data_IF_660648561394
#
_entry.id   IF_660648561394
#
_cell.length_a   1.000
_cell.length_b   1.000
_cell.length_c   1.000
_cell.angle_alpha   90.00
_cell.angle_beta   90.00
_cell.angle_gamma   90.00
#
_symmetry.space_group_name_H-M   'P 1'
#
loop_
_entity.id
_entity.type
_entity.pdbx_description
1 polymer ?
#
# COMPACT_ATOMS: atom_id res chain seq x y z
N UNK A 1 3.07 -2.06 -25.33
CA UNK A 1 2.42 -0.41 -25.52
C UNK A 1 2.83 -0.06 -24.27
N UNK A 2 3.75 1.48 -24.05
CA UNK A 2 3.67 2.07 -22.86
C UNK A 2 3.52 3.92 -23.56
N UNK A 3 3.17 4.40 -22.77
CA UNK A 3 2.78 6.11 -23.43
C UNK A 3 2.51 6.72 -22.05
N UNK A 4 2.35 8.49 -22.53
CA UNK A 4 2.30 9.20 -21.67
C UNK A 4 1.16 10.27 -21.89
N UNK A 5 0.61 10.59 -20.94
CA UNK A 5 -0.72 11.71 -21.18
C UNK A 5 -0.20 13.03 -21.26
N UNK A 6 -0.61 14.06 -22.10
CA UNK A 6 -0.21 15.58 -22.07
C UNK A 6 -1.38 15.79 -20.89
N UNK A 7 -0.98 16.73 -19.68
CA UNK A 7 -1.45 17.05 -18.63
C UNK A 7 -2.81 15.90 -18.48
N UNK A 8 -2.91 14.93 -17.67
CA UNK A 8 -3.57 13.70 -17.42
C UNK A 8 -4.43 14.66 -16.47
N UNK A 9 -3.72 15.00 -15.14
CA UNK A 9 -5.05 15.28 -14.55
C UNK A 9 -5.79 16.92 -14.64
N UNK A 10 -5.40 17.33 -15.57
CA UNK A 10 -5.95 18.69 -16.45
C UNK A 10 -6.86 17.83 -17.41
N UNK A 11 -6.62 17.20 -18.30
CA UNK A 11 -7.57 16.92 -19.38
C UNK A 11 -8.33 15.56 -18.98
N UNK A 12 -8.82 14.84 -17.85
CA UNK A 12 -9.89 14.17 -17.55
C UNK A 12 -11.31 15.10 -17.46
N UNK A 13 -11.97 14.16 -18.19
CA UNK A 13 -13.68 14.83 -17.97
C UNK A 13 -14.37 14.45 -16.57
N UNK A 14 -14.78 15.44 -16.15
CA UNK A 14 -15.80 15.17 -14.98
C UNK A 14 -16.71 13.57 -14.89
N UNK A 15 -17.23 13.76 -16.45
CA UNK A 15 -18.02 12.23 -16.58
C UNK A 15 -17.31 11.11 -16.43
N UNK A 16 -16.08 10.87 -16.54
CA UNK A 16 -14.80 10.14 -16.44
C UNK A 16 -14.53 9.72 -15.22
N UNK A 17 -14.20 11.06 -14.45
CA UNK A 17 -14.29 10.49 -13.09
C UNK A 17 -15.00 10.48 -12.23
N UNK A 18 -16.07 11.01 -12.35
CA UNK A 18 -17.63 10.22 -11.73
C UNK A 18 -17.86 8.68 -12.22
N UNK A 19 -17.24 8.05 -13.12
CA UNK A 19 -17.40 6.72 -13.83
C UNK A 19 -16.65 5.97 -12.78
N UNK A 20 -15.19 6.67 -12.85
CA UNK A 20 -13.77 5.98 -11.25
C UNK A 20 -14.67 6.04 -10.02
N UNK A 21 -15.57 7.12 -9.27
CA UNK A 21 -16.02 7.11 -8.04
C UNK A 21 -17.44 6.09 -8.21
N UNK A 22 -17.91 5.71 -9.21
CA UNK A 22 -19.60 5.13 -9.35
C UNK A 22 -18.87 3.84 -8.94
N UNK A 23 -17.55 3.33 -9.48
CA UNK A 23 -16.54 1.96 -9.27
C UNK A 23 -16.65 2.06 -7.63
N UNK A 24 -15.89 2.72 -7.49
CA UNK A 24 -15.60 2.73 -5.87
C UNK A 24 -16.91 2.73 -4.95
N UNK A 25 -17.99 3.42 -5.59
CA UNK A 25 -19.47 3.25 -4.69
C UNK A 25 -20.01 2.13 -4.84
N UNK A 26 -19.78 1.33 -5.76
CA UNK A 26 -20.16 0.14 -5.89
C UNK A 26 -19.80 -0.75 -5.59
N UNK A 27 -18.40 -0.82 -5.63
CA UNK A 27 -17.41 -1.73 -4.23
C UNK A 27 -17.88 -1.30 -2.58
N UNK A 28 -18.25 -0.29 -2.55
CA UNK A 28 -18.65 -0.02 -0.76
C UNK A 28 -20.04 -0.05 -0.91
N UNK A 29 -20.85 -0.74 -1.32
CA UNK A 29 -22.38 -0.95 -1.45
C UNK A 29 -22.50 -2.32 -1.74
N UNK A 30 -21.34 -3.04 -2.64
CA UNK A 30 -21.07 -4.82 -2.20
C UNK A 30 -20.96 -4.59 -0.90
N UNK A 31 -19.85 -3.81 -0.29
CA UNK A 31 -18.93 -4.06 1.16
C UNK A 31 -20.20 -3.87 2.21
N UNK A 32 -21.38 -3.62 2.01
CA UNK A 32 -22.45 -3.08 3.12
C UNK A 32 -22.37 -1.93 3.34
N UNK A 33 -21.93 -0.83 3.02
CA UNK A 33 -22.08 0.60 2.97
C UNK A 33 -23.58 1.06 3.59
N UNK A 34 -24.47 1.31 3.98
CA UNK A 34 -25.36 2.06 4.43
C UNK A 34 -25.86 3.14 3.16
N UNK A 35 -27.25 3.15 2.81
CA UNK A 35 -27.65 4.17 1.46
C UNK A 35 -27.07 5.84 1.88
N UNK A 36 -27.17 5.95 3.30
CA UNK A 36 -26.74 7.31 3.94
C UNK A 36 -25.11 7.37 3.20
N UNK A 37 -24.43 6.34 4.07
CA UNK A 37 -23.08 6.68 3.80
C UNK A 37 -22.58 6.55 2.10
N UNK A 38 -23.31 5.63 1.13
CA UNK A 38 -23.61 6.40 -0.17
C UNK A 38 -23.65 7.49 -0.52
N UNK A 39 -24.10 7.96 -0.37
CA UNK A 39 -24.95 9.20 -0.05
C UNK A 39 -23.63 10.49 -0.50
N UNK A 40 -23.08 10.19 1.43
CA UNK A 40 -21.86 10.71 1.27
C UNK A 40 -20.80 10.89 0.59
N UNK A 41 -20.55 9.69 0.29
CA UNK A 41 -19.96 9.47 -1.18
C UNK A 41 -19.98 9.53 -2.46
N UNK A 42 -21.24 10.08 -2.64
CA UNK A 42 -21.77 10.59 -4.14
C UNK A 42 -21.28 12.08 -3.84
N UNK A 43 -21.74 12.77 -2.90
CA UNK A 43 -21.69 14.46 -2.77
C UNK A 43 -19.95 14.67 -2.69
N UNK A 44 -19.40 13.76 -1.85
CA UNK A 44 -17.53 14.01 -2.42
C UNK A 44 -17.17 13.92 -3.28
N UNK A 45 -17.66 12.60 -4.02
CA UNK A 45 -17.41 12.03 -5.35
C UNK A 45 -17.44 13.67 -6.41
N UNK A 46 -18.53 14.20 -6.11
CA UNK A 46 -19.44 15.73 -6.93
C UNK A 46 -18.10 16.57 -6.74
N UNK A 47 -18.00 17.15 -5.66
CA UNK A 47 -17.03 18.04 -4.97
C UNK A 47 -15.61 18.26 -5.63
N UNK A 48 -15.49 16.37 -5.28
CA UNK A 48 -14.39 16.49 -6.17
C UNK A 48 -14.16 16.42 -8.11
N UNK A 49 -14.82 15.89 -8.36
CA UNK A 49 -15.30 16.10 -9.83
C UNK A 49 -15.68 17.72 -11.03
N UNK A 50 -15.82 18.26 -9.72
CA UNK A 50 -16.06 19.67 -9.86
C UNK A 50 -15.66 20.33 -9.14
N UNK A 51 -14.73 20.58 -8.97
CA UNK A 51 -13.68 21.49 -7.81
C UNK A 51 -14.02 23.00 -8.30
N UNK A 52 -13.82 23.77 -6.93
CA UNK A 52 -14.16 25.14 -6.50
C UNK A 52 -12.80 25.65 -6.23
N UNK A 53 -12.30 26.38 -6.99
CA UNK A 53 -11.28 27.26 -6.84
C UNK A 53 -11.53 28.48 -6.33
N UNK A 54 -10.94 29.29 -5.20
CA UNK A 54 -10.68 30.48 -5.21
C UNK A 54 -9.51 31.14 -6.02
N UNK A 55 -9.20 32.23 -6.75
CA UNK A 55 -8.17 32.96 -7.80
C UNK A 55 -8.74 34.03 -8.12
N UNK A 56 -7.52 35.06 -6.94
CA UNK A 56 -7.62 36.73 -7.03
C UNK A 56 -9.10 37.44 -6.69
N UNK A 57 -9.61 36.61 -5.71
CA UNK A 57 -10.69 37.10 -5.15
C UNK A 57 -11.93 36.68 -6.00
N UNK A 58 -12.02 35.34 -6.93
CA UNK A 58 -12.83 35.13 -7.74
C UNK A 58 -13.14 33.69 -7.48
N UNK A 59 -14.20 33.17 -7.65
CA UNK A 59 -14.45 31.51 -7.81
C UNK A 59 -14.73 31.20 -9.23
N UNK A 60 -13.89 29.74 -9.01
CA UNK A 60 -13.79 29.07 -10.67
C UNK A 60 -14.20 27.93 -10.32
N UNK A 61 -15.23 27.12 -10.57
CA UNK A 61 -15.77 26.02 -10.78
C UNK A 61 -14.94 25.30 -11.96
N UNK A 62 -14.30 24.24 -12.04
CA UNK A 62 -14.03 23.54 -13.22
C UNK A 62 -14.83 22.42 -13.24
N UNK A 63 -14.84 21.72 -14.35
CA UNK A 63 -16.06 20.51 -14.93
C UNK A 63 -15.25 19.45 -15.30
N UNK A 64 -13.67 19.67 -15.25
CA UNK A 64 -12.48 18.79 -15.66
C UNK A 64 -11.34 18.77 -14.24
N UNK A 65 -10.56 18.71 -14.63
CA UNK A 65 -9.12 17.99 -13.57
C UNK A 65 -9.53 17.44 -12.29
N UNK A 66 -8.73 16.23 -12.26
CA UNK A 66 -8.87 15.58 -11.14
C UNK A 66 -7.60 16.55 -10.08
N UNK A 67 -7.88 17.19 -8.75
CA UNK A 67 -7.38 17.95 -7.90
C UNK A 67 -6.02 16.52 -7.43
N UNK A 68 -5.13 17.48 -7.41
CA UNK A 68 -3.31 17.16 -7.18
C UNK A 68 -4.06 17.02 -5.33
N UNK A 69 -3.15 15.73 -5.03
CA UNK A 69 -2.89 15.87 -3.62
C UNK A 69 -4.34 15.64 -2.68
N UNK A 70 -5.68 14.75 -3.41
CA UNK A 70 -6.59 14.48 -2.33
C UNK A 70 -5.98 12.85 -2.19
N UNK A 71 -6.54 12.41 -1.34
CA UNK A 71 -5.83 10.71 -1.07
C UNK A 71 -6.26 9.86 -1.70
N UNK A 72 -7.29 10.22 -3.00
CA UNK A 72 -7.68 9.33 -4.30
C UNK A 72 -7.09 9.48 -5.21
N UNK A 73 -6.09 10.86 -5.51
CA UNK A 73 -5.69 10.87 -6.56
C UNK A 73 -5.17 10.04 -7.79
N UNK A 74 -4.39 8.91 -7.11
CA UNK A 74 -3.35 8.03 -8.10
C UNK A 74 -4.79 7.11 -8.03
N UNK A 75 -5.77 6.72 -7.27
CA UNK A 75 -6.72 5.46 -7.46
C UNK A 75 -7.47 6.10 -8.54
N UNK A 76 -8.18 7.38 -8.64
CA UNK A 76 -9.32 7.79 -9.37
C UNK A 76 -8.14 7.90 -11.13
N UNK A 77 -7.10 8.28 -11.06
CA UNK A 77 -6.16 8.40 -11.89
C UNK A 77 -5.63 7.08 -13.05
N UNK A 78 -6.15 6.00 -11.64
CA UNK A 78 -5.79 4.66 -12.37
C UNK A 78 -7.28 3.70 -13.09
N UNK A 79 -8.01 4.55 -12.86
CA UNK A 79 -9.66 3.51 -12.94
C UNK A 79 -9.65 4.59 -14.28
N UNK A 80 -9.38 6.06 -14.30
CA UNK A 80 -9.38 6.85 -15.49
C UNK A 80 -8.80 6.51 -16.51
N UNK A 81 -7.27 6.30 -16.69
CA UNK A 81 -6.62 5.57 -17.40
C UNK A 81 -7.20 4.26 -18.09
N UNK A 82 -7.45 3.30 -16.75
CA UNK A 82 -8.30 1.81 -17.46
C UNK A 82 -9.53 2.46 -17.97
N UNK A 83 -10.13 3.20 -18.12
CA UNK A 83 -10.93 3.45 -19.18
C UNK A 83 -11.29 3.96 -19.92
N UNK A 84 -9.76 5.14 -20.80
CA UNK A 84 -9.22 5.40 -21.88
C UNK A 84 -8.87 4.19 -22.58
N UNK A 85 -8.27 3.34 -22.15
CA UNK A 85 -7.68 2.40 -22.43
C UNK A 85 -8.86 1.23 -23.19
N UNK A 86 -9.42 1.40 -22.07
CA UNK A 86 -11.25 0.47 -22.81
C UNK A 86 -11.85 1.01 -23.59
N UNK A 87 -11.81 2.51 -23.72
CA UNK A 87 -12.50 3.38 -24.54
C UNK A 87 -12.12 2.97 -25.93
N UNK A 88 -10.71 3.02 -25.84
CA UNK A 88 -9.91 2.89 -27.49
C UNK A 88 -9.98 1.95 -27.98
N UNK A 89 -10.16 0.92 -26.94
CA UNK A 89 -9.95 -0.76 -27.62
C UNK A 89 -11.71 -1.23 -28.51
N UNK A 90 -12.58 -0.59 -27.70
CA UNK A 90 -13.70 -0.76 -28.07
C UNK A 90 -14.23 0.26 -29.19
N UNK A 91 -13.86 1.66 -28.97
CA UNK A 91 -13.87 2.74 -30.60
C UNK A 91 -13.69 1.89 -31.98
N UNK A 92 -11.91 1.12 -31.50
CA UNK A 92 -11.64 0.68 -32.71
C UNK A 92 -12.33 -0.40 -33.41
N UNK A 93 -13.16 -0.91 -32.48
CA UNK A 93 -14.03 -2.62 -32.54
C UNK A 93 -15.60 -2.32 -32.75
N UNK A 94 -15.96 -1.07 -33.12
CA UNK A 94 -17.17 -0.19 -33.05
C UNK A 94 -17.82 -1.22 -34.00
N UNK A 95 -19.13 -2.10 -33.97
CA UNK A 95 -19.95 -2.56 -34.42
C UNK A 95 -19.88 -3.98 -34.62
N UNK A 96 -18.84 -4.63 -33.97
CA UNK A 96 -17.78 -5.90 -34.01
C UNK A 96 -18.38 -6.34 -32.93
N UNK A 97 -18.68 -8.02 -32.57
CA UNK A 97 -18.57 -8.71 -31.51
C UNK A 97 -17.00 -9.04 -31.05
N UNK A 98 -16.56 -8.23 -30.55
CA UNK A 98 -15.32 -8.62 -29.88
C UNK A 98 -15.09 -9.43 -29.10
N UNK A 99 -14.17 -10.36 -28.36
CA UNK A 99 -13.87 -10.75 -26.72
C UNK A 99 -13.84 -8.99 -26.14
N UNK A 100 -14.09 -9.43 -24.54
CA UNK A 100 -13.48 -8.33 -23.62
C UNK A 100 -12.45 -8.00 -23.47
N UNK A 101 -12.00 -6.21 -23.35
CA UNK A 101 -10.69 -6.29 -23.48
C UNK A 101 -9.71 -7.23 -22.35
N UNK A 102 -9.97 -7.44 -21.20
CA UNK A 102 -9.18 -7.91 -20.34
C UNK A 102 -8.51 -9.25 -20.96
N UNK A 103 -9.14 -10.18 -21.72
CA UNK A 103 -9.07 -11.44 -22.61
C UNK A 103 -7.73 -11.20 -24.05
N UNK A 104 -7.62 -9.93 -24.37
CA UNK A 104 -6.78 -9.10 -25.36
C UNK A 104 -6.08 -8.18 -25.19
N UNK A 105 -6.20 -7.29 -24.18
CA UNK A 105 -4.92 -6.50 -23.02
C UNK A 105 -4.93 -6.53 -21.95
N UNK A 106 -3.94 -7.18 -21.51
CA UNK A 106 -3.05 -7.00 -19.99
C UNK A 106 -2.50 -5.78 -20.07
N UNK A 107 -2.53 -4.67 -19.01
CA UNK A 107 -2.60 -3.64 -18.43
C UNK A 107 -2.29 -2.92 -17.07
N UNK A 108 -1.34 -2.65 -16.69
CA UNK A 108 -0.89 -1.77 -15.51
C UNK A 108 -0.51 -0.66 -15.40
N UNK A 109 -1.12 0.06 -14.32
CA UNK A 109 -1.60 1.44 -14.37
C UNK A 109 -1.01 2.31 -13.38
N UNK A 110 -0.34 3.17 -13.11
CA UNK A 110 -0.22 4.04 -11.95
C UNK A 110 0.15 5.30 -12.23
N UNK A 111 -1.60 5.49 -11.88
CA UNK A 111 -1.96 7.41 -12.24
C UNK A 111 -2.28 7.45 -13.69
N UNK A 112 -1.14 8.32 -14.50
CA UNK A 112 -1.06 8.23 -15.94
C UNK A 112 -0.42 7.00 -16.65
N UNK A 113 0.85 6.89 -16.14
CA UNK A 113 1.66 5.88 -16.25
C UNK A 113 0.62 4.84 -16.87
N UNK A 114 1.39 4.06 -18.05
CA UNK A 114 0.60 2.86 -18.31
C UNK A 114 1.94 1.94 -18.84
N UNK A 115 1.73 0.57 -19.30
CA UNK A 115 2.20 -0.61 -19.80
C UNK A 115 0.87 -1.78 -20.16
N UNK A 116 1.19 -1.91 -21.28
CA UNK A 116 0.45 -3.10 -21.65
C UNK A 116 0.55 -4.26 -22.44
N UNK A 117 0.13 -5.26 -22.40
CA UNK A 117 0.79 -6.45 -23.48
C UNK A 117 -0.45 -6.86 -23.97
N UNK A 118 -0.08 -6.93 -25.53
CA UNK A 118 -1.36 -7.19 -26.07
C UNK A 118 -1.33 -8.48 -26.76
N UNK A 119 -2.41 -9.13 -26.99
CA UNK A 119 -2.77 -10.29 -27.53
C UNK A 119 -2.23 -10.33 -28.42
N UNK A 120 -1.44 -11.82 -29.36
CA UNK A 120 -0.80 -11.56 -31.03
C UNK A 120 -1.74 -11.50 -32.05
N UNK A 121 -3.23 -11.97 -31.39
CA UNK A 121 -4.49 -12.15 -32.43
C UNK A 121 -4.81 -10.64 -32.60
N UNK A 122 -4.93 -9.95 -31.32
CA UNK A 122 -5.24 -8.67 -31.99
C UNK A 122 -4.47 -7.43 -32.21
N UNK A 123 -4.99 -6.90 -33.80
CA UNK A 123 -4.26 -6.50 -34.57
C UNK A 123 -4.63 -5.35 -35.00
N UNK A 124 -5.95 -4.69 -34.30
CA UNK A 124 -6.41 -3.59 -34.10
C UNK A 124 -5.66 -2.25 -33.28
N UNK A 125 -5.93 -3.20 -31.96
CA UNK A 125 -5.02 -2.43 -30.62
C UNK A 125 -3.78 -1.91 -30.75
N UNK A 126 -3.03 -0.66 -30.65
CA UNK A 126 -1.49 -0.65 -31.04
C UNK A 126 -1.67 0.53 -30.02
N UNK A 127 -0.18 0.76 -29.83
CA UNK A 127 0.00 2.77 -29.51
C UNK A 127 -0.59 3.78 -30.16
N UNK A 128 -0.49 3.79 -31.78
CA UNK A 128 -1.04 4.36 -33.07
C UNK A 128 -2.30 4.93 -33.02
N UNK A 129 -2.95 3.44 -32.89
CA UNK A 129 -4.55 3.42 -33.25
C UNK A 129 -4.97 4.01 -31.64
N UNK A 130 -4.50 3.68 -30.62
CA UNK A 130 -5.16 4.42 -29.42
C UNK A 130 -5.20 5.70 -29.37
N UNK A 131 -3.99 6.42 -29.70
CA UNK A 131 -3.57 7.66 -29.25
C UNK A 131 -4.61 8.00 -30.81
N UNK A 132 -5.16 7.74 -32.06
CA UNK A 132 -5.80 8.25 -32.88
C UNK A 132 -7.56 8.21 -32.17
N UNK A 133 -7.70 7.17 -31.39
CA UNK A 133 -9.44 7.30 -30.71
C UNK A 133 -9.22 7.78 -29.10
N UNK A 134 -8.28 8.42 -29.04
CA UNK A 134 -8.46 9.24 -27.92
C UNK A 134 -7.97 10.40 -28.48
N UNK A 135 -7.53 11.04 -29.17
CA UNK A 135 -7.55 12.65 -29.49
C UNK A 135 -8.83 12.78 -30.43
N UNK A 136 -9.57 11.65 -30.26
CA UNK A 136 -11.16 11.98 -31.20
C UNK A 136 -12.10 12.95 -30.00
N UNK A 137 -11.49 12.12 -28.40
CA UNK A 137 -12.15 12.84 -27.71
C UNK A 137 -11.55 13.98 -26.49
N UNK A 138 -10.36 14.42 -27.49
CA UNK A 138 -9.44 15.23 -27.07
C UNK A 138 -8.39 15.62 -25.84
N UNK A 139 -8.15 14.04 -25.46
CA UNK A 139 -6.77 13.48 -24.86
C UNK A 139 -5.92 13.18 -25.88
N UNK A 140 -4.75 13.52 -25.24
CA UNK A 140 -3.57 13.41 -25.86
C UNK A 140 -2.80 12.42 -25.26
N UNK A 141 -2.54 11.15 -26.33
CA UNK A 141 -1.43 10.31 -25.80
C UNK A 141 -0.82 10.18 -26.71
N UNK A 142 0.72 10.13 -25.84
CA UNK A 142 2.20 10.15 -26.97
C UNK A 142 3.02 9.02 -26.44
N UNK A 143 3.95 8.82 -26.88
CA UNK A 143 5.12 7.83 -26.17
C UNK A 143 5.54 7.94 -25.33
N UNK A 144 6.16 7.38 -24.56
CA UNK A 144 6.71 7.61 -23.13
C UNK A 144 7.79 8.86 -23.28
N UNK A 145 8.75 8.91 -24.29
CA UNK A 145 9.38 9.89 -24.72
C UNK A 145 8.50 10.80 -25.58
N UNK A 146 8.22 11.83 -25.34
CA UNK A 146 7.55 12.86 -26.08
C UNK A 146 7.93 13.52 -27.33
N UNK A 147 8.95 13.07 -27.63
CA UNK A 147 9.65 13.99 -29.07
C UNK A 147 9.77 12.56 -29.82
N UNK A 148 9.39 11.46 -29.22
CA UNK A 148 9.49 10.08 -30.21
C UNK A 148 8.11 10.06 -30.83
N UNK A 149 8.38 9.89 -32.58
CA UNK A 149 7.23 8.89 -33.14
C UNK A 149 6.52 8.04 -32.68
N UNK A 150 5.84 8.00 -32.90
CA UNK A 150 4.58 7.13 -32.13
C UNK A 150 4.75 5.65 -32.72
N UNK A 151 5.14 4.69 -32.30
CA UNK A 151 5.13 3.00 -33.13
C UNK A 151 3.95 2.78 -32.46
N UNK A 152 3.65 1.59 -33.11
CA UNK A 152 2.49 0.41 -33.00
C UNK A 152 2.67 -0.16 -31.69
N UNK A 153 3.80 -0.54 -31.37
CA UNK A 153 4.27 -1.73 -30.66
C UNK A 153 5.89 -1.38 -30.52
N UNK A 154 6.21 -1.96 -28.88
CA UNK A 154 7.57 -1.74 -28.29
C UNK A 154 7.92 -3.01 -27.76
N UNK A 155 8.61 -3.30 -27.68
CA UNK A 155 9.47 -4.19 -26.89
C UNK A 155 9.75 -4.06 -25.57
N UNK A 156 9.79 -5.35 -24.58
CA UNK A 156 10.11 -5.05 -23.21
C UNK A 156 11.49 -4.13 -22.52
N UNK A 157 12.32 -4.43 -23.35
CA UNK A 157 13.08 -3.03 -23.35
C UNK A 157 13.60 -1.79 -23.86
N UNK A 158 12.18 -1.40 -24.61
CA UNK A 158 12.01 -0.43 -25.39
C UNK A 158 11.27 0.17 -24.35
N UNK A 159 10.69 -0.18 -23.27
CA UNK A 159 9.08 0.34 -22.79
C UNK A 159 9.74 1.31 -21.11
N UNK A 160 9.15 2.13 -20.79
CA UNK A 160 9.91 2.84 -19.46
C UNK A 160 8.51 2.55 -18.65
N UNK A 161 8.10 2.36 -17.11
CA UNK A 161 7.12 2.07 -16.45
C UNK A 161 7.36 2.44 -15.13
N UNK A 162 7.06 3.91 -14.27
CA UNK A 162 7.22 4.55 -13.24
C UNK A 162 8.99 5.24 -13.32
N UNK A 163 8.96 5.73 -14.73
CA UNK A 163 11.05 6.18 -14.73
C UNK A 163 11.66 4.69 -14.70
N UNK A 164 11.18 3.77 -15.07
CA UNK A 164 12.25 2.42 -14.78
C UNK A 164 11.80 1.82 -15.92
N UNK A 165 12.96 1.46 -16.93
CA UNK A 165 13.35 0.30 -17.78
C UNK A 165 13.05 -0.44 -17.46
N UNK A 166 13.27 -1.66 -18.29
CA UNK A 166 13.49 -3.54 -18.36
C UNK A 166 14.44 -3.49 -18.81
N UNK A 167 15.07 -4.47 -18.68
CA UNK A 167 16.60 -5.09 -18.59
C UNK A 167 16.58 -6.55 -18.45
N UNK A 168 16.85 -7.63 -19.31
CA UNK A 168 17.56 -9.08 -18.62
C UNK A 168 18.83 -8.67 -17.96
N UNK A 169 18.77 -9.33 -16.60
CA UNK A 169 20.28 -10.07 -16.02
C UNK A 169 20.88 -10.98 -16.06
N UNK A 170 21.74 -11.18 -16.42
CA UNK A 170 22.46 -12.42 -16.99
C UNK A 170 22.64 -13.04 -15.42
N UNK A 171 23.46 -12.29 -14.99
CA UNK A 171 24.10 -12.63 -14.06
C UNK A 171 22.89 -13.43 -12.67
N UNK A 172 21.79 -11.98 -12.70
CA UNK A 172 20.26 -12.87 -11.92
C UNK A 172 19.85 -13.59 -12.29
N UNK A 173 19.70 -14.19 -13.83
CA UNK A 173 19.24 -14.85 -14.72
C UNK A 173 17.59 -14.32 -14.58
N UNK A 174 17.42 -12.83 -14.79
CA UNK A 174 15.70 -12.26 -14.16
C UNK A 174 15.61 -10.46 -14.95
N UNK A 175 14.61 -10.43 -14.96
CA UNK A 175 14.16 -9.19 -15.83
C UNK A 175 14.59 -8.58 -14.41
N UNK A 176 15.05 -6.90 -14.90
CA UNK A 176 15.14 -6.08 -13.54
C UNK A 176 14.74 -4.95 -14.30
N UNK A 177 14.30 -4.10 -13.33
CA UNK A 177 13.62 -2.60 -13.50
C UNK A 177 14.66 -1.38 -12.97
N UNK A 178 15.71 -1.42 -13.64
CA UNK A 178 16.67 -0.04 -13.03
C UNK A 178 15.71 1.32 -13.49
N UNK A 179 16.15 2.14 -12.67
CA UNK A 179 15.62 3.43 -12.26
C UNK A 179 16.22 4.39 -13.67
N UNK A 180 15.71 5.29 -14.14
CA UNK A 180 16.56 6.29 -15.09
C UNK A 180 17.76 6.75 -14.04
N UNK A 181 18.83 7.27 -14.50
CA UNK A 181 19.51 8.00 -13.82
C UNK A 181 19.78 9.04 -13.81
N UNK A 182 18.91 9.93 -14.25
CA UNK A 182 18.41 11.37 -13.98
C UNK A 182 17.83 11.66 -12.78
N UNK A 183 16.73 10.36 -12.57
CA UNK A 183 15.65 10.51 -11.59
C UNK A 183 16.90 9.99 -9.92
N UNK A 184 17.86 9.24 -10.55
CA UNK A 184 19.10 8.62 -9.56
C UNK A 184 19.34 9.89 -8.90
N UNK A 185 20.21 10.57 -9.90
CA UNK A 185 20.95 12.09 -10.07
C UNK A 185 19.81 13.24 -9.24
N UNK A 186 18.97 13.11 -9.41
CA UNK A 186 18.21 14.35 -8.80
C UNK A 186 18.02 13.77 -7.40
N UNK A 187 17.56 12.77 -6.91
CA UNK A 187 17.45 12.07 -5.82
C UNK A 187 19.29 12.38 -5.00
N UNK A 188 19.91 12.76 -5.20
CA UNK A 188 21.25 13.22 -4.53
C UNK A 188 21.19 14.32 -4.26
N UNK A 189 20.90 15.67 -5.18
CA UNK A 189 20.75 16.92 -4.95
C UNK A 189 19.64 17.29 -4.28
N UNK A 190 18.75 16.75 -4.28
CA UNK A 190 17.74 17.48 -3.49
C UNK A 190 17.32 16.58 -2.34
N UNK A 191 16.98 17.31 -1.19
CA UNK A 191 16.48 16.81 -0.35
C UNK A 191 15.45 17.64 0.71
N UNK A 192 14.71 17.01 1.34
CA UNK A 192 13.52 17.98 2.06
C UNK A 192 13.04 17.79 3.26
N UNK A 193 13.90 19.08 4.18
CA UNK A 193 14.31 19.06 5.58
C UNK A 193 12.62 19.11 5.88
N UNK A 194 11.98 18.21 6.81
CA UNK A 194 10.88 18.17 7.85
C UNK A 194 10.88 19.59 8.76
N UNK A 195 10.17 20.41 9.10
CA UNK A 195 10.09 21.12 9.97
C UNK A 195 9.85 20.43 11.76
N UNK A 196 10.70 20.61 12.53
CA UNK A 196 11.09 20.44 13.59
C UNK A 196 11.60 18.53 13.17
N UNK A 197 12.19 17.83 12.69
CA UNK A 197 13.62 17.40 12.15
C UNK A 197 14.12 17.38 12.62
N UNK A 198 14.62 16.32 14.05
CA UNK A 198 16.10 16.56 14.90
C UNK A 198 16.73 15.60 13.39
N UNK A 199 16.89 15.44 12.35
CA UNK A 199 17.85 14.25 11.46
C UNK A 199 18.68 15.40 10.65
N UNK A 200 20.06 14.92 11.41
CA UNK A 200 20.74 16.00 10.66
C UNK A 200 21.13 16.17 8.93
N UNK A 201 21.25 16.80 8.77
CA UNK A 201 21.76 16.66 6.86
C UNK A 201 22.92 15.94 6.56
N UNK A 202 23.71 15.18 7.29
CA UNK A 202 24.64 14.08 7.16
C UNK A 202 24.10 12.60 7.10
N UNK A 203 23.26 12.69 8.24
CA UNK A 203 22.35 11.52 8.27
C UNK A 203 21.21 10.97 6.78
N UNK A 204 21.01 12.48 6.26
CA UNK A 204 19.88 12.64 5.15
C UNK A 204 20.84 12.29 3.55
N UNK A 205 21.63 13.01 3.51
CA UNK A 205 22.44 12.73 2.52
C UNK A 205 23.15 11.71 2.60
N UNK A 206 23.63 11.04 3.58
CA UNK A 206 23.58 9.24 3.59
C UNK A 206 22.34 8.79 3.31
N UNK A 207 21.50 8.82 3.61
CA UNK A 207 20.26 8.11 3.42
C UNK A 207 20.33 8.15 1.52
N UNK A 208 20.55 9.20 1.09
CA UNK A 208 20.23 9.40 -0.47
C UNK A 208 21.26 8.61 -0.87
N UNK A 209 22.82 8.34 -0.54
CA UNK A 209 23.76 7.66 -1.15
C UNK A 209 23.48 6.00 -1.06
N UNK A 210 23.24 5.48 0.20
CA UNK A 210 22.45 4.31 0.11
C UNK A 210 21.54 4.16 -0.95
N UNK A 211 20.40 5.09 -0.89
CA UNK A 211 19.46 4.23 -2.14
C UNK A 211 19.79 4.78 -3.33
N UNK A 212 20.48 5.93 -3.59
CA UNK A 212 21.45 5.25 -5.18
C UNK A 212 21.91 4.16 -5.11
N UNK A 213 22.83 3.67 -4.50
CA UNK A 213 23.71 2.78 -4.49
C UNK A 213 22.92 1.44 -4.70
N UNK A 214 21.81 1.44 -3.96
CA UNK A 214 20.69 0.38 -3.87
C UNK A 214 19.89 0.31 -5.59
N UNK A 215 19.33 1.57 -6.12
CA UNK A 215 18.80 1.76 -7.31
C UNK A 215 20.11 1.22 -8.53
N UNK A 216 21.26 2.00 -8.09
CA UNK A 216 22.56 1.25 -9.47
C UNK A 216 22.64 -0.33 -9.63
N UNK A 217 22.01 -1.22 -8.23
CA UNK A 217 21.98 -2.53 -8.85
C UNK A 217 21.30 -2.92 -9.64
N UNK A 218 20.45 -2.43 -10.11
CA UNK A 218 19.34 -2.57 -11.51
C UNK A 218 20.11 -2.31 -12.67
N UNK A 219 20.81 -1.71 -12.45
CA UNK A 219 21.80 -1.53 -13.91
C UNK A 219 22.84 -2.26 -13.69
N UNK A 220 23.89 -2.30 -14.80
CA UNK A 220 24.94 -3.27 -15.14
C UNK A 220 25.84 -3.51 -14.08
N UNK A 221 26.72 -4.24 -13.79
CA UNK A 221 27.93 -4.72 -12.73
C UNK A 221 28.22 -3.44 -12.97
N UNK A 222 29.40 -3.29 -14.26
CA UNK A 222 29.86 -2.05 -14.41
C UNK A 222 29.79 -0.77 -13.67
N UNK A 223 28.61 -0.42 -14.48
CA UNK A 223 27.70 0.37 -13.79
C UNK A 223 27.56 0.66 -12.38
N UNK A 224 27.35 -0.40 -11.67
CA UNK A 224 26.86 -0.61 -10.57
C UNK A 224 28.18 -0.08 -9.58
N UNK A 225 29.62 -0.50 -9.81
CA UNK A 225 30.71 -0.46 -9.17
C UNK A 225 31.49 0.57 -9.85
N UNK A 226 31.36 1.08 -10.34
CA UNK A 226 31.55 2.76 -11.45
C UNK A 226 30.82 3.61 -10.45
N UNK A 227 29.52 3.70 -9.90
CA UNK A 227 28.58 4.64 -9.72
C UNK A 227 28.83 4.32 -7.87
N UNK A 228 29.13 3.07 -7.42
CA UNK A 228 29.48 3.16 -5.74
C UNK A 228 30.83 3.42 -5.37
N UNK A 229 31.36 3.46 -6.55
CA UNK A 229 33.00 4.18 -6.07
C UNK A 229 33.01 5.65 -5.92
N UNK A 230 32.54 6.06 -6.81
CA UNK A 230 31.99 7.52 -7.08
C UNK A 230 30.93 8.12 -6.03
N UNK A 231 29.96 7.30 -5.21
CA UNK A 231 29.41 7.51 -4.07
C UNK A 231 30.63 7.89 -2.99
N UNK A 232 31.00 6.69 -2.97
CA UNK A 232 31.85 6.50 -1.86
C UNK A 232 33.27 7.97 -2.03
N UNK A 233 33.39 8.31 -2.81
CA UNK A 233 34.42 9.14 -3.43
C UNK A 233 33.43 10.83 -2.88
N UNK A 234 32.38 10.81 -2.98
CA UNK A 234 31.28 12.02 -2.39
C UNK A 234 31.59 12.14 -1.31
N UNK A 235 30.72 10.84 -0.24
CA UNK A 235 30.40 10.31 1.29
C UNK A 235 31.92 10.93 1.73
N UNK A 236 33.16 10.60 1.25
CA UNK A 236 34.66 11.40 1.43
C UNK A 236 34.73 12.86 1.82
N UNK A 237 34.82 13.30 0.69
CA UNK A 237 34.66 14.68 0.47
C UNK A 237 33.81 16.17 1.09
N UNK A 238 32.32 14.72 1.84
CA UNK A 238 31.58 15.53 2.28
C UNK A 238 31.98 15.17 3.85
N UNK A 239 33.62 14.46 4.29
CA UNK A 239 33.15 14.14 5.61
C UNK A 239 31.86 13.21 6.01
N UNK A 240 31.42 12.42 5.69
CA UNK A 240 30.28 11.61 5.89
C UNK A 240 30.14 9.80 5.79
N UNK A 241 31.69 9.77 5.99
CA UNK A 241 32.50 8.37 5.39
C UNK A 241 31.68 7.66 7.06
N UNK A 242 31.86 8.14 7.90
CA UNK A 242 31.38 7.45 9.21
C UNK A 242 29.84 6.68 8.75
N UNK A 243 28.73 7.07 7.99
CA UNK A 243 27.80 6.65 7.99
C UNK A 243 27.37 6.49 6.59
N UNK A 244 27.91 5.52 5.73
CA UNK A 244 28.02 5.18 4.71
C UNK A 244 29.01 3.91 4.66
N UNK A 245 29.92 3.61 5.84
CA UNK A 245 30.71 2.30 6.14
C UNK A 245 30.33 0.79 5.41
N UNK A 246 28.89 0.50 5.91
CA UNK A 246 28.03 -0.31 5.45
C UNK A 246 27.06 -0.40 4.20
N UNK A 247 27.88 0.53 3.18
CA UNK A 247 27.27 0.35 1.96
C UNK A 247 27.57 -0.93 1.13
N UNK A 248 26.14 -2.04 1.06
CA UNK A 248 26.38 -3.59 0.52
C UNK A 248 27.30 -3.09 -0.86
N UNK A 249 27.77 -4.37 -0.58
CA UNK A 249 28.44 -4.31 -2.65
C UNK A 249 27.52 -5.50 -3.47
N UNK A 250 27.70 -5.48 -4.61
CA UNK A 250 27.06 -6.31 -5.48
C UNK A 250 27.04 -7.87 -5.14
N UNK A 251 27.64 -8.46 -4.64
CA UNK A 251 27.05 -9.50 -4.26
C UNK A 251 26.57 -9.49 -2.96
N UNK A 252 26.53 -8.50 -2.31
CA UNK A 252 25.28 -8.68 -0.75
C UNK A 252 23.67 -8.17 -1.14
N UNK A 253 23.66 -7.39 -2.10
CA UNK A 253 22.87 -6.93 -3.10
C UNK A 253 21.96 -7.85 -4.10
N UNK A 254 22.98 -8.94 -4.81
CA UNK A 254 23.08 -9.89 -5.53
C UNK A 254 21.97 -10.96 -4.47
N UNK A 255 22.56 -11.70 -3.04
CA UNK A 255 22.35 -12.02 -2.07
C UNK A 255 21.02 -12.02 -1.82
N UNK A 256 20.86 -10.64 -1.46
CA UNK A 256 19.31 -10.19 -0.81
C UNK A 256 18.59 -10.20 -1.69
N UNK A 257 18.50 -10.33 -3.10
CA UNK A 257 17.74 -10.69 -3.99
C UNK A 257 17.01 -11.63 -4.56
N UNK A 258 17.81 -12.58 -4.46
CA UNK A 258 17.81 -14.00 -4.90
C UNK A 258 17.55 -14.70 -3.55
N UNK A 259 18.33 -14.07 -2.46
CA UNK A 259 17.14 -15.00 -0.96
C UNK A 259 15.58 -14.00 -0.56
N UNK A 260 15.64 -12.73 -1.08
CA UNK A 260 13.92 -12.34 -1.21
C UNK A 260 13.18 -13.49 -1.88
N UNK A 261 13.72 -13.88 -3.01
CA UNK A 261 12.96 -14.47 -3.56
C UNK A 261 12.43 -16.40 -3.78
N UNK A 262 14.02 -16.74 -2.88
CA UNK A 262 13.47 -18.24 -2.47
C UNK A 262 12.26 -18.63 -1.48
N UNK A 263 11.37 -18.46 -2.15
CA UNK A 263 9.41 -18.35 -1.28
C UNK A 263 8.76 -17.91 -2.50
N UNK A 264 9.08 -17.17 -3.85
CA UNK A 264 8.22 -16.96 -4.89
C UNK A 264 7.71 -17.87 -5.51
N UNK A 265 6.75 -18.11 -6.09
CA UNK A 265 6.62 -19.28 -7.24
C UNK A 265 7.64 -18.88 -8.26
N UNK A 266 8.67 -19.57 -8.75
CA UNK A 266 9.00 -19.33 -10.12
C UNK A 266 8.06 -19.64 -10.88
N UNK A 267 7.44 -18.95 -12.31
CA UNK A 267 6.63 -19.80 -13.63
C UNK A 267 5.25 -19.76 -12.53
N UNK A 268 4.04 -18.92 -12.83
CA UNK A 268 2.29 -19.28 -13.21
C UNK A 268 2.78 -19.56 -14.64
N UNK A 269 2.55 -20.67 -14.80
CA UNK A 269 2.87 -20.79 -16.16
C UNK A 269 1.18 -20.59 -16.50
N UNK A 270 0.65 -19.99 -17.71
CA UNK A 270 -0.70 -19.42 -18.03
C UNK A 270 -1.85 -20.26 -18.08
N UNK A 271 -1.54 -21.75 -18.16
CA UNK A 271 -2.42 -22.52 -18.64
C UNK A 271 -3.23 -23.57 -18.00
N UNK A 272 -3.46 -23.35 -16.50
CA UNK A 272 -3.51 -23.91 -15.49
C UNK A 272 -5.17 -23.53 -14.93
N UNK A 273 -6.14 -24.06 -15.36
CA UNK A 273 -7.68 -23.61 -15.14
C UNK A 273 -7.42 -23.21 -13.46
N UNK A 274 -8.03 -22.21 -13.41
CA UNK A 274 -8.32 -21.70 -12.25
C UNK A 274 -9.17 -22.23 -10.96
N UNK A 275 -9.65 -23.48 -11.40
CA UNK A 275 -10.27 -24.72 -10.17
C UNK A 275 -9.66 -25.60 -9.73
N UNK A 276 -8.52 -26.32 -10.38
CA UNK A 276 -7.67 -26.93 -9.71
C UNK A 276 -6.05 -26.19 -8.83
N UNK A 277 -6.27 -24.81 -8.88
CA UNK A 277 -4.96 -24.45 -8.48
C UNK A 277 -5.75 -24.04 -6.58
N UNK A 278 -7.18 -24.32 -6.54
CA UNK A 278 -7.49 -23.54 -5.39
C UNK A 278 -7.28 -24.13 -3.99
N UNK A 279 -6.83 -25.29 -4.16
CA UNK A 279 -6.34 -25.93 -2.67
C UNK A 279 -4.75 -25.79 -2.24
N UNK A 280 -4.01 -26.12 -3.75
CA UNK A 280 -2.53 -26.04 -3.47
C UNK A 280 -2.59 -24.94 -2.98
N UNK A 281 -2.89 -23.80 -3.78
CA UNK A 281 -2.71 -22.22 -3.69
C UNK A 281 -3.25 -21.89 -2.48
N UNK A 282 -4.33 -22.49 -1.40
CA UNK A 282 -4.61 -22.09 -0.43
C UNK A 282 -3.80 -22.98 0.60
N UNK A 283 -3.14 -23.87 0.43
CA UNK A 283 -1.91 -24.39 0.98
C UNK A 283 -0.55 -23.62 1.02
N UNK A 284 -0.07 -23.10 -0.28
CA UNK A 284 0.83 -21.67 -0.75
C UNK A 284 0.54 -20.68 0.26
N UNK A 285 -0.43 -20.08 -0.31
CA UNK A 285 -0.80 -18.53 0.60
C UNK A 285 -0.74 -19.26 2.15
N UNK A 286 -1.31 -20.52 2.34
CA UNK A 286 -1.28 -20.32 4.36
C UNK A 286 0.25 -20.38 4.15
N UNK A 287 1.15 -20.99 3.76
CA UNK A 287 2.53 -20.86 4.08
C UNK A 287 3.37 -19.67 3.94
N UNK A 288 2.42 -18.52 3.02
CA UNK A 288 2.93 -17.55 2.50
C UNK A 288 2.41 -16.10 3.67
N UNK A 289 1.42 -16.78 4.14
CA UNK A 289 0.74 -15.83 5.20
C UNK A 289 2.35 -14.79 5.59
N UNK A 290 1.90 -13.50 5.52
CA UNK A 290 2.76 -12.36 6.43
C UNK A 290 2.85 -12.82 7.93
N UNK A 291 1.70 -13.35 8.40
CA UNK A 291 1.69 -14.23 9.90
C UNK A 291 1.86 -15.37 10.22
N UNK A 292 2.39 -16.29 9.45
CA UNK A 292 3.02 -17.54 9.55
C UNK A 292 4.31 -17.28 10.14
N UNK A 293 4.24 -18.23 11.33
CA UNK A 293 5.59 -17.97 11.84
C UNK A 293 5.94 -19.27 12.19
N UNK A 294 7.00 -19.60 11.37
CA UNK A 294 8.02 -20.99 11.65
C UNK A 294 8.19 -21.49 12.88
N UNK A 295 7.58 -23.12 13.06
CA UNK A 295 7.69 -23.46 14.33
C UNK A 295 9.48 -23.51 14.92
N UNK A 296 9.76 -22.75 16.39
CA UNK A 296 11.07 -22.00 16.49
C UNK A 296 11.61 -21.08 16.57
N UNK A 297 11.11 -20.26 15.69
CA UNK A 297 11.02 -18.63 15.29
C UNK A 297 11.31 -17.49 16.46
N UNK A 298 12.09 -17.57 17.16
CA UNK A 298 11.50 -16.07 18.24
C UNK A 298 10.59 -14.90 17.37
N UNK A 299 9.33 -15.02 17.82
CA UNK A 299 8.18 -14.01 17.74
C UNK A 299 9.31 -12.49 18.41
N UNK A 300 8.59 -11.26 17.51
CA UNK A 300 8.49 -10.30 17.98
C UNK A 300 7.50 -9.50 18.37
N UNK A 301 7.33 -8.65 19.40
CA UNK A 301 6.07 -7.74 20.25
C UNK A 301 5.32 -6.91 18.75
N UNK A 302 6.46 -6.31 17.85
CA UNK A 302 5.57 -5.74 16.59
C UNK A 302 5.21 -6.70 15.68
N UNK A 303 5.24 -8.21 15.98
CA UNK A 303 4.33 -8.91 14.83
C UNK A 303 3.18 -9.41 15.97
N UNK A 304 3.06 -8.90 17.02
CA UNK A 304 1.41 -9.25 17.71
C UNK A 304 1.19 -7.82 17.21
N UNK A 305 1.41 -6.85 17.73
CA UNK A 305 0.71 -5.74 17.46
C UNK A 305 0.10 -6.01 15.85
N UNK A 306 0.88 -6.10 14.95
CA UNK A 306 0.47 -6.70 13.10
C UNK A 306 -1.08 -7.39 13.23
N UNK A 307 -0.35 -8.55 14.46
CA UNK A 307 -1.68 -9.47 13.99
C UNK A 307 -2.98 -9.10 14.78
N UNK A 308 -2.70 -8.11 15.92
CA UNK A 308 -4.23 -7.78 16.23
C UNK A 308 -4.47 -6.73 15.23
N UNK A 309 -3.89 -5.45 14.54
CA UNK A 309 -4.43 -5.20 13.76
C UNK A 309 -5.35 -5.61 12.72
N UNK A 310 -4.83 -7.12 11.69
CA UNK A 310 -5.16 -7.41 10.95
C UNK A 310 -6.32 -7.94 10.99
N UNK A 311 -6.75 -8.76 12.47
CA UNK A 311 -7.69 -8.85 13.05
C UNK A 311 -8.96 -8.02 13.65
N UNK A 312 -8.86 -7.24 13.54
CA UNK A 312 -9.37 -5.94 13.75
C UNK A 312 -10.31 -4.89 12.39
N UNK A 313 -11.54 -4.61 12.27
CA UNK A 313 -12.03 -4.28 11.24
C UNK A 313 -11.72 -2.84 10.94
N UNK A 314 -11.42 -2.18 12.22
CA UNK A 314 -11.37 -0.79 12.21
C UNK A 314 -9.78 -0.56 12.67
N UNK A 315 -9.44 0.36 12.13
CA UNK A 315 -8.08 1.31 12.04
C UNK A 315 -7.67 1.65 14.05
N UNK A 316 -6.53 1.44 14.72
CA UNK A 316 -6.65 1.91 16.24
C UNK A 316 -6.17 3.44 15.85
N UNK A 317 -7.29 4.02 16.82
CA UNK A 317 -7.15 5.56 17.47
C UNK A 317 -5.99 5.59 17.56
N UNK A 318 -5.25 4.96 18.69
CA UNK A 318 -3.96 5.13 19.45
C UNK A 318 -3.11 3.47 18.77
N UNK A 319 -1.95 3.76 18.71
CA UNK A 319 -0.92 2.95 18.23
C UNK A 319 0.97 3.89 18.81
N UNK A 320 1.32 2.67 19.83
CA UNK A 320 2.43 3.44 20.24
C UNK A 320 2.82 4.56 20.83
N UNK A 321 1.63 5.46 20.78
CA UNK A 321 1.75 6.88 20.94
C UNK A 321 1.32 7.08 22.23
N UNK A 322 2.42 7.94 23.83
CA UNK A 322 1.56 8.52 24.41
C UNK A 322 0.36 9.61 24.71
N UNK A 323 -0.55 9.08 24.69
CA UNK A 323 -1.85 9.64 24.60
C UNK A 323 -2.20 10.84 25.63
N UNK A 324 -2.51 11.78 25.42
CA UNK A 324 -1.88 13.40 26.15
C UNK A 324 -1.86 13.01 28.00
N UNK A 325 -0.40 13.29 28.33
CA UNK A 325 -0.50 13.70 29.62
C UNK A 325 -1.17 12.52 30.76
N UNK A 326 -1.10 11.12 30.08
CA UNK A 326 -1.12 10.04 30.68
C UNK A 326 0.07 9.53 31.18
N UNK A 327 0.42 9.99 33.01
CA UNK A 327 1.45 9.63 33.71
C UNK A 327 1.60 7.98 33.73
N UNK A 328 0.71 7.41 33.22
CA UNK A 328 1.09 5.81 33.55
C UNK A 328 1.23 5.38 32.95
N UNK A 329 1.68 5.67 31.72
CA UNK A 329 1.70 4.99 30.51
C UNK A 329 0.48 5.00 29.24
N UNK A 330 0.73 4.46 28.13
CA UNK A 330 -0.01 3.63 26.93
C UNK A 330 -0.21 2.46 26.75
N UNK A 331 -1.57 1.86 25.95
CA UNK A 331 -1.76 0.20 26.07
C UNK A 331 -1.30 1.01 24.25
N UNK A 332 -0.39 -0.66 23.78
CA UNK A 332 0.13 -0.37 22.69
C UNK A 332 -1.22 -0.39 21.07
N UNK A 333 -2.39 -0.57 21.38
CA UNK A 333 -3.30 0.23 20.84
C UNK A 333 -4.54 -0.09 21.31
N UNK A 334 -5.30 1.43 20.86
CA UNK A 334 -6.80 1.52 21.10
C UNK A 334 -7.36 1.70 19.90
N UNK A 335 -9.00 0.89 20.19
CA UNK A 335 -10.18 0.82 19.10
C UNK A 335 -11.27 1.40 19.83
N UNK A 336 -11.48 2.77 19.26
CA UNK A 336 -13.29 3.12 19.49
C UNK A 336 -14.03 2.54 18.17
N UNK A 337 -15.26 2.32 18.80
CA UNK A 337 -16.40 1.93 18.05
C UNK A 337 -17.64 2.90 18.20
N UNK A 338 -17.41 3.81 17.77
CA UNK A 338 -18.58 5.10 18.34
C UNK A 338 -19.84 4.59 17.98
N UNK A 339 -20.32 3.96 17.55
CA UNK A 339 -22.27 3.35 16.62
C UNK A 339 -22.12 2.35 18.19
N UNK A 340 -21.01 1.81 19.02
CA UNK A 340 -21.85 0.92 20.07
C UNK A 340 -21.44 1.34 21.46
N UNK A 341 -20.52 2.99 21.26
CA UNK A 341 -20.15 3.47 22.43
C UNK A 341 -19.10 2.27 23.54
N UNK A 342 -18.02 1.74 22.58
CA UNK A 342 -17.24 0.73 22.98
C UNK A 342 -15.63 1.01 22.83
N UNK A 343 -15.23 0.98 23.56
CA UNK A 343 -13.70 0.93 23.25
C UNK A 343 -12.86 0.11 23.49
N UNK A 344 -11.47 -0.50 23.04
CA UNK A 344 -10.94 -1.87 23.09
C UNK A 344 -9.56 -1.15 23.10
N UNK A 345 -8.82 -1.65 24.74
CA UNK A 345 -7.80 -1.41 25.03
C UNK A 345 -6.89 -2.73 24.60
N UNK A 346 -5.71 -2.95 23.80
CA UNK A 346 -4.74 -4.28 24.18
C UNK A 346 -3.65 -3.84 24.21
N UNK A 347 -2.84 -4.81 25.08
CA UNK A 347 -1.49 -4.54 25.12
C UNK A 347 -1.01 -5.66 24.83
N UNK A 348 0.04 -5.75 24.09
CA UNK A 348 1.02 -6.97 23.39
C UNK A 348 2.20 -7.39 24.05
N UNK A 349 2.69 -9.19 24.26
CA UNK A 349 3.91 -9.09 25.31
C UNK A 349 4.33 -10.53 24.83
N UNK A 350 5.05 -10.53 24.22
CA UNK A 350 5.99 -11.79 23.94
C UNK A 350 6.87 -12.66 25.77
N UNK A 351 6.41 -13.54 25.54
CA UNK A 351 6.39 -14.38 26.42
C UNK A 351 7.74 -15.28 26.63
N UNK A 352 8.48 -15.63 27.43
CA UNK A 352 9.50 -16.02 27.13
C UNK A 352 9.56 -17.64 27.09
N UNK A 353 10.31 -18.33 26.54
CA UNK A 353 10.35 -19.92 26.98
C UNK A 353 10.80 -20.65 28.20
N UNK A 354 11.33 -20.00 29.28
CA UNK A 354 11.74 -20.30 30.83
C UNK A 354 10.01 -20.56 31.23
N UNK A 355 9.75 -21.06 31.98
CA UNK A 355 8.49 -20.91 32.63
C UNK A 355 8.52 -20.11 33.43
N UNK A 356 9.46 -19.89 34.74
CA UNK A 356 9.07 -18.96 35.92
C UNK A 356 9.24 -17.06 34.85
N UNK A 357 9.64 -17.15 34.13
CA UNK A 357 9.92 -15.60 33.43
C UNK A 357 8.58 -15.60 32.77
N UNK A 358 8.49 -16.86 32.15
CA UNK A 358 6.67 -16.89 31.49
C UNK A 358 5.79 -16.19 32.44
N UNK A 359 5.42 -17.00 33.15
CA UNK A 359 4.17 -16.48 34.32
C UNK A 359 4.55 -14.88 35.08
N UNK A 360 6.04 -14.43 35.47
CA UNK A 360 5.92 -13.59 35.75
C UNK A 360 5.73 -12.26 34.13
N UNK A 361 5.98 -12.57 33.10
CA UNK A 361 5.44 -11.62 32.04
C UNK A 361 3.88 -11.51 31.91
N UNK A 362 3.88 -12.96 31.80
CA UNK A 362 2.00 -12.84 31.51
C UNK A 362 1.44 -12.03 33.03
N UNK A 363 1.70 -11.77 34.36
CA UNK A 363 1.32 -11.53 34.93
C UNK A 363 1.30 -9.79 34.88
N UNK A 364 2.59 -9.37 34.00
CA UNK A 364 2.64 -8.27 33.97
C UNK A 364 2.06 -7.37 33.00
N UNK A 365 1.88 -8.46 31.96
CA UNK A 365 1.07 -7.88 30.69
C UNK A 365 -0.55 -7.69 31.07
N UNK A 366 -0.98 -8.84 32.14
CA UNK A 366 -2.31 -8.73 32.80
C UNK A 366 -2.90 -7.67 33.74
N UNK A 367 -1.71 -6.82 34.34
CA UNK A 367 -1.62 -5.80 35.19
C UNK A 367 -1.66 -4.33 34.48
N UNK A 368 -0.79 -4.64 33.40
CA UNK A 368 -0.81 -3.23 32.39
C UNK A 368 -2.28 -3.18 31.67
N UNK A 369 -2.20 -4.24 30.94
CA UNK A 369 -4.35 -4.06 30.52
C UNK A 369 -5.20 -3.54 31.70
N UNK A 370 -4.61 -3.92 32.72
CA UNK A 370 -6.19 -3.63 33.32
C UNK A 370 -5.91 -2.21 34.13
N UNK A 371 -5.00 -2.03 34.29
CA UNK A 371 -4.12 -0.03 34.72
C UNK A 371 -4.40 0.64 33.67
N UNK A 372 -4.67 0.25 32.38
CA UNK A 372 -4.93 1.33 31.16
C UNK A 372 -6.27 1.12 31.04
N UNK A 373 -7.17 -0.08 30.99
CA UNK A 373 -8.73 -0.12 30.97
C UNK A 373 -9.28 0.47 31.84
N UNK A 374 -9.14 0.73 33.45
CA UNK A 374 -9.38 1.33 34.56
C UNK A 374 -9.23 2.74 34.27
N UNK A 375 -7.85 3.33 33.68
CA UNK A 375 -8.04 4.48 33.10
C UNK A 375 -8.62 5.31 32.24
N UNK A 376 -8.87 4.24 30.78
CA UNK A 376 -9.75 4.48 29.88
C UNK A 376 -11.21 4.88 30.27
N UNK A 377 -11.30 3.94 31.07
CA UNK A 377 -13.19 3.99 31.81
C UNK A 377 -13.51 5.46 32.21
N UNK A 378 -12.30 5.54 33.21
CA UNK A 378 -12.74 6.92 33.93
C UNK A 378 -12.32 7.92 33.12
N UNK A 379 -11.77 8.09 31.80
CA UNK A 379 -11.93 9.21 30.88
C UNK A 379 -13.10 9.01 29.86
N UNK A 380 -13.66 7.67 29.93
CA UNK A 380 -14.74 7.93 28.79
C UNK A 380 -16.05 6.81 29.96
N UNK A 381 -16.54 7.54 30.61
CA UNK A 381 -17.55 6.52 31.82
C UNK A 381 -18.90 6.32 31.08
N UNK A 382 -19.20 6.78 30.00
CA UNK A 382 -19.93 6.27 29.25
C UNK A 382 -20.33 5.24 28.03
N UNK A 383 -19.03 4.48 28.27
CA UNK A 383 -18.82 3.79 27.08
C UNK A 383 -17.93 2.54 27.65
N UNK A 384 -18.60 1.41 27.02
CA UNK A 384 -17.95 0.05 27.72
C UNK A 384 -16.60 0.17 26.80
N UNK A 385 -15.94 -0.31 27.99
CA UNK A 385 -14.04 -0.34 27.78
C UNK A 385 -13.77 -1.94 27.95
N UNK A 386 -13.30 -2.35 27.18
CA UNK A 386 -12.64 -3.45 27.10
C UNK A 386 -10.90 -3.58 27.33
N UNK A 387 -10.45 -4.60 28.12
CA UNK A 387 -9.03 -4.70 28.47
C UNK A 387 -8.71 -6.21 27.81
N UNK A 388 -8.01 -5.98 26.50
CA UNK A 388 -7.34 -7.46 26.22
C UNK A 388 -5.67 -7.47 26.04
N UNK A 389 -5.67 -8.95 26.26
CA UNK A 389 -4.17 -8.58 26.11
C UNK A 389 -3.53 -9.61 25.02
N UNK A 390 -2.45 -9.36 24.27
CA UNK A 390 -2.25 -10.46 22.87
C UNK A 390 -0.90 -11.15 23.56
N UNK A 391 -0.41 -12.10 23.51
CA UNK A 391 0.61 -13.08 23.45
C UNK A 391 1.18 -14.59 22.11
N UNK A 392 1.75 -14.49 22.26
CA UNK A 392 2.55 -15.64 21.33
C UNK A 392 1.05 -16.86 21.33
N UNK A 393 0.45 -17.08 22.85
CA UNK A 393 -0.84 -17.98 22.79
C UNK A 393 -1.78 -17.51 22.17
N UNK A 394 -1.68 -16.27 21.56
CA UNK A 394 -3.08 -15.74 21.28
C UNK A 394 -3.93 -14.31 21.51
N UNK A 395 -4.80 -13.95 21.44
CA UNK A 395 -5.53 -12.86 21.75
C UNK A 395 -6.53 -13.42 23.48
N UNK A 396 -6.53 -12.86 24.61
CA UNK A 396 -7.69 -13.20 25.49
C UNK A 396 -7.55 -11.44 26.28
N UNK A 397 -8.75 -12.06 27.18
CA UNK A 397 -9.73 -10.88 27.61
C UNK A 397 -9.13 -10.90 29.32
N UNK A 398 -8.74 -9.57 29.25
CA UNK A 398 -8.23 -9.41 31.21
C UNK A 398 -9.92 -9.14 32.15
N UNK A 399 -10.43 -7.81 31.13
CA UNK A 399 -11.21 -7.05 32.17
C UNK A 399 -12.04 -6.28 31.12
N UNK A 400 -13.19 -6.06 31.95
CA UNK A 400 -14.43 -5.16 30.69
C UNK A 400 -14.91 -3.79 31.91
N UNK A 401 -15.39 -2.35 31.87
CA UNK A 401 -15.46 -2.11 32.74
C UNK A 401 -17.11 -1.33 31.88
N UNK A 402 -17.92 -0.57 32.32
CA UNK A 402 -19.30 -0.40 31.92
C UNK A 402 -20.17 -1.31 31.03
N UNK A 403 -19.96 -2.29 31.17
CA UNK A 403 -20.36 -4.19 30.53
C UNK A 403 -21.90 -3.40 30.64
N UNK A 404 -22.43 -3.49 29.16
CA UNK A 404 -23.96 -3.25 28.10
C UNK A 404 -24.26 -4.31 27.67
N UNK A 405 -24.83 -4.88 27.90
CA UNK A 405 -25.36 -6.23 27.34
C UNK A 405 -25.97 -6.23 25.94
N UNK A 406 -26.63 -5.27 25.54
CA UNK A 406 -27.52 -4.58 24.33
C UNK A 406 -25.71 -4.27 23.18
N UNK A 407 -25.02 -3.31 23.70
CA UNK A 407 -23.68 -3.23 22.97
C UNK A 407 -22.82 -4.19 22.62
N UNK A 408 -23.13 -5.29 23.53
CA UNK A 408 -22.11 -7.08 23.61
C UNK A 408 -22.85 -7.76 22.48
N UNK A 409 -24.25 -7.88 22.66
CA UNK A 409 -24.83 -8.83 21.43
C UNK A 409 -24.41 -8.20 20.18
N UNK A 410 -24.42 -7.50 19.68
CA UNK A 410 -24.33 -6.42 18.64
C UNK A 410 -23.25 -6.51 17.73
N UNK A 411 -21.86 -6.53 19.17
CA UNK A 411 -20.96 -6.52 18.37
C UNK A 411 -19.71 -7.83 18.30
N UNK A 412 -19.78 -8.07 17.22
CA UNK A 412 -18.88 -9.67 16.75
C UNK A 412 -17.68 -8.98 16.64
N UNK A 413 -16.40 -9.46 16.94
CA UNK A 413 -15.13 -9.74 17.12
C UNK A 413 -14.84 -10.99 15.37
N UNK A 414 -14.31 -10.00 14.78
CA UNK A 414 -13.43 -11.33 13.37
C UNK A 414 -12.38 -11.49 13.82
N UNK A 415 -11.77 -11.67 15.40
CA UNK A 415 -10.88 -12.88 15.58
C UNK A 415 -11.44 -14.67 16.67
N UNK A 416 -11.55 -15.16 15.31
CA UNK A 416 -12.38 -16.50 15.89
C UNK A 416 -12.05 -16.89 17.34
N UNK A 417 -11.14 -16.59 17.73
CA UNK A 417 -10.87 -17.13 19.67
C UNK A 417 -11.57 -16.37 20.45
N UNK A 418 -11.55 -14.64 19.78
CA UNK A 418 -12.33 -14.36 21.03
C UNK A 418 -13.87 -14.61 20.94
N UNK A 419 -14.43 -15.05 19.79
CA UNK A 419 -16.13 -15.76 19.34
C UNK A 419 -16.02 -16.77 20.43
N UNK A 420 -15.22 -17.73 20.73
CA UNK A 420 -15.41 -19.08 21.22
C UNK A 420 -14.91 -18.71 22.87
N UNK A 421 -14.28 -17.42 23.15
CA UNK A 421 -14.06 -16.95 24.44
C UNK A 421 -15.75 -16.79 25.30
N UNK A 422 -15.87 -18.37 26.38
CA UNK A 422 -17.15 -17.80 27.14
C UNK A 422 -16.80 -16.83 27.75
N UNK A 423 -17.20 -15.60 27.74
CA UNK A 423 -16.62 -14.56 28.37
C UNK A 423 -17.59 -14.73 30.15
N UNK A 424 -17.63 -15.34 30.94
CA UNK A 424 -18.11 -15.67 32.32
C UNK A 424 -18.01 -13.84 32.78
N UNK A 425 -20.00 -13.52 32.96
CA UNK A 425 -20.13 -11.97 33.12
C UNK A 425 -19.17 -11.70 34.02
N UNK A 426 -18.46 -10.52 34.15
CA UNK A 426 -17.92 -9.56 34.86
C UNK A 426 -18.93 -9.51 35.98
N UNK A 427 -18.50 -9.66 37.06
CA UNK A 427 -19.32 -9.66 38.36
C UNK A 427 -20.12 -10.59 39.16
N UNK A 428 -20.26 -11.86 38.73
CA UNK A 428 -20.90 -13.17 39.48
C UNK A 428 -19.40 -13.92 39.67
N UNK A 429 -18.74 -13.64 40.99
CA UNK A 429 -17.88 -15.22 41.41
C UNK A 429 -18.15 -14.32 43.15
#
# INVERSE_FOLDING_TARGET
IAGDYKAFDKSVSAEIMMLSFDVLISIAERAGYTKEQLTIMRGIATEICYPMYEYDGCYVQLASSNPSGHPLTVIINNLNNSFYERYAYYAMHRGEIVPPFAERVQAINYGDDNAMNVHPDEDKFCHTSMAHELGKVGITYTMADKEAESVPFQTLDEISFLKRGFRWNEELQHWVAPLEEASISKSLHNYIKRKGSDTMPEEIAAQSIKAANMEYFYHSRETFLKRREELQQVAKRAGIEAFVQDLPDYQDLSDRFTGSRKGLPVDVQPDVPLDTQSEEIRVAFAKEDPFYVRPGKKIKESFLIELVKSNFNHKPVVEDQPFGCWSIGCPDLIFEYGGYELIICVETKVLSNRATTRESRLKKVKEQTRRYTRAMSALKPDSMVLGLYCTEDGLDFEICFGYKEDVWKNFQFDVPELNHCVFSRPGMS
#
